data_IF_231515551168
#
_entry.id   IF_231515551168
#
_cell.length_a   1.000
_cell.length_b   1.000
_cell.length_c   1.000
_cell.angle_alpha   90.00
_cell.angle_beta   90.00
_cell.angle_gamma   90.00
#
_symmetry.space_group_name_H-M   'P 1'
#
loop_
_entity.id
_entity.type
_entity.pdbx_description
1 polymer ?
#
# COMPACT_ATOMS: atom_id res chain seq x y z
N UNK A 1 -4.08 8.80 -10.90
CA UNK A 1 -2.74 8.79 -11.46
C UNK A 1 -2.05 7.89 -10.76
N UNK A 2 -1.40 6.89 -11.70
CA UNK A 2 -0.56 5.85 -11.54
C UNK A 2 0.98 5.79 -11.58
N UNK A 3 1.70 5.25 -10.53
CA UNK A 3 2.83 6.05 -10.26
C UNK A 3 3.41 4.71 -11.03
N UNK A 4 3.50 4.48 -12.09
CA UNK A 4 3.80 3.11 -12.86
C UNK A 4 5.74 3.09 -12.90
N UNK A 5 6.50 2.77 -12.13
CA UNK A 5 7.88 2.80 -12.11
C UNK A 5 8.03 1.56 -12.92
N UNK A 6 8.89 1.44 -13.83
CA UNK A 6 9.01 0.40 -14.73
C UNK A 6 9.45 -1.27 -13.93
N UNK A 7 9.84 -0.74 -12.81
CA UNK A 7 10.27 -1.90 -12.19
C UNK A 7 9.15 -1.72 -10.78
N UNK A 8 8.31 -1.53 -11.04
CA UNK A 8 7.04 -1.90 -10.04
C UNK A 8 6.39 -2.76 -10.41
N UNK A 9 5.93 -3.96 -9.40
CA UNK A 9 5.24 -4.76 -10.19
C UNK A 9 3.82 -4.55 -9.52
N UNK A 10 2.77 -4.95 -10.97
CA UNK A 10 1.43 -4.53 -11.10
C UNK A 10 0.89 -5.32 -9.73
N UNK A 11 1.42 -6.64 -9.62
CA UNK A 11 0.78 -7.72 -8.56
C UNK A 11 0.77 -6.75 -7.19
N UNK A 12 2.05 -6.04 -6.74
CA UNK A 12 2.22 -5.59 -5.30
C UNK A 12 1.06 -4.24 -5.49
N UNK A 13 0.69 -3.48 -6.04
CA UNK A 13 -0.60 -2.47 -6.31
C UNK A 13 -2.09 -3.53 -6.05
N UNK A 14 -2.10 -4.40 -6.99
CA UNK A 14 -3.60 -5.26 -6.44
C UNK A 14 -3.40 -5.92 -4.87
N UNK A 15 -2.61 -6.68 -4.65
CA UNK A 15 -2.06 -6.99 -3.46
C UNK A 15 -2.38 -5.89 -2.89
N UNK A 16 -2.06 -4.84 -2.06
CA UNK A 16 -2.36 -3.49 -1.24
C UNK A 16 -3.64 -3.69 -1.59
N UNK A 17 -3.55 -3.12 -2.49
CA UNK A 17 -5.80 -2.68 -3.31
C UNK A 17 -6.38 -3.40 -1.94
N UNK A 18 -6.14 -4.89 -2.57
CA UNK A 18 -7.32 -6.29 -1.89
C UNK A 18 -6.87 -5.88 -0.38
N UNK A 19 -5.87 -5.88 0.02
CA UNK A 19 -5.58 -5.81 1.48
C UNK A 19 -6.14 -4.51 2.21
N UNK A 20 -5.93 -3.27 1.74
CA UNK A 20 -6.58 -1.99 2.39
C UNK A 20 -8.51 -2.48 2.54
N UNK A 21 -9.12 -2.59 1.57
CA UNK A 21 -10.26 -3.33 1.56
C UNK A 21 -10.51 -4.46 2.80
N UNK A 22 -9.64 -5.07 2.85
CA UNK A 22 -10.03 -5.93 4.07
C UNK A 22 -9.57 -5.66 4.83
N UNK A 23 -9.07 -4.92 5.71
CA UNK A 23 -8.54 -3.96 6.78
C UNK A 23 -9.63 -3.00 6.97
N UNK A 24 -10.67 -2.54 6.12
CA UNK A 24 -11.83 -1.64 6.46
C UNK A 24 -10.76 -0.12 6.93
N UNK A 25 -11.44 0.67 8.05
CA UNK A 25 -11.11 1.39 9.15
C UNK A 25 -9.63 1.52 8.78
N UNK A 26 -8.72 0.27 9.46
CA UNK A 26 -6.91 0.21 9.43
C UNK A 26 -6.61 0.19 8.44
N UNK A 27 -7.56 0.45 7.02
CA UNK A 27 -6.56 0.69 6.12
C UNK A 27 -5.40 1.49 5.83
N UNK A 28 -5.42 2.97 6.73
CA UNK A 28 -4.46 3.53 7.08
C UNK A 28 -3.34 3.18 7.73
N UNK A 29 -2.91 2.42 7.97
CA UNK A 29 -2.00 1.56 8.53
C UNK A 29 -1.17 1.22 7.24
N UNK A 30 -1.50 1.38 6.44
CA UNK A 30 -0.47 0.27 4.60
C UNK A 30 -0.41 2.38 4.08
N UNK A 31 0.70 2.57 4.42
CA UNK A 31 1.37 4.32 4.03
C UNK A 31 2.12 3.41 2.21
N UNK A 32 1.49 4.36 1.39
CA UNK A 32 2.40 4.33 -0.39
C UNK A 32 3.84 5.47 -0.09
N UNK A 33 5.09 4.97 0.59
CA UNK A 33 6.32 5.77 0.13
C UNK A 33 6.32 6.34 -1.13
N UNK A 34 6.20 7.17 -1.54
CA UNK A 34 6.44 7.37 -3.48
C UNK A 34 8.39 7.12 -3.69
N UNK A 35 8.20 6.81 -4.38
CA UNK A 35 9.60 6.15 -5.36
C UNK A 35 9.90 5.11 -4.26
N UNK A 36 8.82 3.92 -3.39
CA UNK A 36 9.97 3.02 -2.50
C UNK A 36 9.08 2.03 -2.35
N UNK A 37 7.72 2.45 -2.57
CA UNK A 37 6.40 1.50 -2.18
C UNK A 37 5.78 1.80 -1.19
N UNK A 38 5.29 0.47 -0.39
CA UNK A 38 4.83 0.67 0.87
C UNK A 38 5.51 0.42 2.29
N UNK A 39 4.73 0.87 3.33
CA UNK A 39 4.75 0.76 4.96
C UNK A 39 3.52 0.47 5.69
N UNK A 40 4.30 -0.44 6.60
CA UNK A 40 3.10 -0.74 7.74
C UNK A 40 3.43 0.03 8.97
N UNK A 41 2.26 0.81 9.44
CA UNK A 41 2.17 1.69 10.51
C UNK A 41 2.14 0.84 11.95
N UNK A 42 2.67 0.65 12.82
CA UNK A 42 2.36 0.23 14.07
C UNK A 42 0.93 1.28 14.13
N UNK A 43 0.16 0.65 15.29
CA UNK A 43 -0.74 1.09 15.85
C UNK A 43 -0.45 1.54 17.15
N UNK A 44 0.35 2.95 17.35
CA UNK A 44 0.75 3.36 18.63
C UNK A 44 -0.45 2.95 19.72
N UNK A 45 -0.47 2.30 20.40
CA UNK A 45 -1.27 1.69 21.74
C UNK A 45 -1.20 2.74 22.07
#
# INVERSE_FOLDING_TARGET
MSFAHPSWSPVIDTVVHSLRKKLGERASMIETVRGRGYRLRAEDE
#
